data_IF_844853969775
#
_entry.id   IF_844853969775
#
_cell.length_a   1.000
_cell.length_b   1.000
_cell.length_c   1.000
_cell.angle_alpha   90.00
_cell.angle_beta   90.00
_cell.angle_gamma   90.00
#
_symmetry.space_group_name_H-M   'P 1'
#
loop_
_entity.id
_entity.type
_entity.pdbx_description
1 polymer ?
#
# COMPACT_ATOMS: atom_id res chain seq x y z
N UNK A 1 10.89 -10.19 -9.45
CA UNK A 1 11.55 -9.39 -8.67
C UNK A 1 10.87 -8.18 -7.99
N UNK A 2 11.45 -8.92 -6.64
CA UNK A 2 10.92 -8.02 -5.50
C UNK A 2 11.96 -6.49 -4.98
N UNK A 3 11.37 -5.12 -4.93
CA UNK A 3 11.81 -4.89 -4.56
C UNK A 3 11.86 -4.64 -3.02
N UNK A 4 11.92 -4.78 -2.04
CA UNK A 4 11.76 -5.28 -0.72
C UNK A 4 11.90 -4.00 0.50
N UNK A 5 12.99 -3.17 0.43
CA UNK A 5 13.05 -2.31 1.20
C UNK A 5 12.92 -0.83 0.91
N UNK A 6 11.92 0.19 1.31
CA UNK A 6 12.01 1.11 1.26
C UNK A 6 12.57 1.85 0.36
N UNK A 7 13.79 1.97 1.66
CA UNK A 7 14.98 2.95 1.25
C UNK A 7 15.64 2.10 -0.22
N UNK A 8 15.41 1.95 -1.03
CA UNK A 8 15.53 1.23 -2.54
C UNK A 8 14.98 1.95 -3.07
N UNK A 9 13.45 2.15 -2.66
CA UNK A 9 12.45 2.96 -3.95
C UNK A 9 13.36 4.74 -3.73
N UNK A 10 14.09 5.50 -2.41
CA UNK A 10 14.58 6.49 -2.51
C UNK A 10 15.49 6.68 -4.06
N UNK A 11 16.10 5.83 -4.22
CA UNK A 11 16.77 6.19 -5.46
C UNK A 11 16.25 5.84 -6.56
N UNK A 12 15.72 7.12 -7.23
CA UNK A 12 15.05 7.21 -8.55
C UNK A 12 16.46 5.97 -9.53
N UNK A 13 17.31 6.32 -9.54
CA UNK A 13 18.37 5.82 -11.05
C UNK A 13 18.23 4.24 -10.52
N UNK A 14 18.24 3.75 -9.25
CA UNK A 14 17.97 2.08 -8.80
C UNK A 14 17.09 1.73 -8.97
N UNK A 15 15.77 2.33 -8.85
CA UNK A 15 14.67 1.86 -9.48
C UNK A 15 14.63 1.76 -11.12
N UNK A 16 14.60 3.15 -11.59
CA UNK A 16 15.11 2.80 -13.16
C UNK A 16 15.46 1.41 -13.59
N UNK A 17 16.70 1.72 -13.08
CA UNK A 17 17.83 0.45 -13.61
C UNK A 17 17.28 -1.38 -12.90
N UNK A 18 16.74 -1.27 -12.19
CA UNK A 18 15.99 -2.79 -11.61
C UNK A 18 14.79 -2.70 -12.67
N UNK A 19 13.90 -1.89 -13.28
CA UNK A 19 12.73 -1.51 -14.25
C UNK A 19 13.29 -2.26 -16.01
N UNK A 20 14.50 -1.24 -16.34
CA UNK A 20 15.26 -1.86 -17.66
C UNK A 20 15.63 -3.31 -17.36
N UNK A 21 16.53 -4.01 -16.55
CA UNK A 21 16.72 -5.30 -16.68
C UNK A 21 15.38 -5.90 -16.52
N UNK A 22 14.78 -6.02 -15.68
CA UNK A 22 13.27 -6.66 -15.78
C UNK A 22 12.75 -6.88 -16.89
N UNK A 23 12.25 -5.69 -17.63
CA UNK A 23 11.86 -5.05 -19.27
C UNK A 23 12.32 -5.65 -20.33
N UNK A 24 14.26 -5.83 -20.24
CA UNK A 24 14.70 -6.24 -20.97
C UNK A 24 14.89 -7.38 -21.14
N UNK A 25 14.77 -8.29 -19.64
CA UNK A 25 14.18 -9.53 -19.74
C UNK A 25 12.43 -10.20 -20.51
N UNK A 26 11.70 -9.27 -20.10
CA UNK A 26 10.13 -9.52 -20.94
C UNK A 26 10.43 -9.60 -22.37
N UNK A 27 11.17 -8.25 -22.73
CA UNK A 27 11.19 -8.09 -24.35
C UNK A 27 12.24 -9.43 -24.98
N UNK A 28 13.13 -9.95 -24.24
CA UNK A 28 14.02 -11.11 -24.89
C UNK A 28 13.12 -12.63 -24.67
N UNK A 29 12.20 -13.00 -23.58
CA UNK A 29 11.54 -14.11 -23.61
C UNK A 29 10.53 -14.47 -24.86
N UNK A 30 10.00 -13.17 -25.55
CA UNK A 30 9.49 -13.34 -26.52
C UNK A 30 7.66 -14.07 -26.30
N UNK A 31 7.76 -14.47 -24.40
CA UNK A 31 6.71 -15.37 -24.49
C UNK A 31 5.56 -14.89 -23.24
N UNK A 32 6.04 -13.63 -22.69
CA UNK A 32 5.63 -13.04 -21.71
C UNK A 32 4.39 -12.44 -22.69
N UNK A 33 3.48 -12.41 -22.14
CA UNK A 33 2.01 -11.69 -23.07
C UNK A 33 1.69 -10.33 -21.76
N UNK A 34 1.81 -10.50 -20.31
CA UNK A 34 1.51 -9.39 -19.53
C UNK A 34 2.08 -9.63 -18.34
N UNK A 35 2.12 -8.55 -17.30
CA UNK A 35 3.46 -8.39 -16.62
C UNK A 35 2.13 -7.43 -15.71
N UNK A 36 1.93 -8.21 -14.56
CA UNK A 36 1.68 -7.18 -13.17
C UNK A 36 2.69 -6.76 -12.36
N UNK A 37 2.54 -5.14 -12.32
CA UNK A 37 3.25 -4.46 -11.31
C UNK A 37 2.45 -4.47 -9.66
N UNK A 38 3.16 -4.84 -8.91
CA UNK A 38 2.64 -4.54 -7.63
C UNK A 38 3.85 -3.41 -7.08
N UNK A 39 2.65 -2.32 -7.11
CA UNK A 39 2.75 -1.30 -6.66
C UNK A 39 2.55 -0.86 -4.92
N UNK A 40 1.94 0.63 -4.85
CA UNK A 40 1.62 1.21 -3.46
C UNK A 40 0.32 1.73 -3.68
N UNK A 41 -0.34 2.16 -2.62
CA UNK A 41 -1.16 2.83 -2.95
C UNK A 41 -0.89 4.75 -2.46
N UNK A 42 0.32 4.35 -1.92
CA UNK A 42 1.52 5.51 -1.88
C UNK A 42 2.04 6.04 -3.37
N UNK A 43 1.66 5.55 -4.54
CA UNK A 43 1.65 5.96 -6.11
C UNK A 43 0.43 6.71 -6.16
N UNK A 44 -0.87 6.55 -5.19
CA UNK A 44 -1.66 7.11 -5.47
C UNK A 44 -1.85 8.50 -4.33
N UNK A 45 -1.26 8.62 -3.70
CA UNK A 45 -1.33 9.67 -2.22
C UNK A 45 0.14 9.69 -1.57
N UNK A 46 0.51 10.78 -1.43
CA UNK A 46 1.77 10.70 -0.97
C UNK A 46 1.50 10.89 0.66
N UNK A 47 1.49 9.78 1.59
CA UNK A 47 1.32 9.73 2.69
C UNK A 47 1.89 10.57 3.83
N UNK A 48 3.03 11.32 3.12
CA UNK A 48 3.83 12.38 4.34
C UNK A 48 3.18 14.24 4.24
N UNK A 49 2.40 13.97 3.05
CA UNK A 49 2.07 15.36 3.00
C UNK A 49 0.60 14.68 2.83
N UNK A 50 -0.54 15.55 4.59
CA UNK A 50 -1.52 15.28 4.61
C UNK A 50 -2.51 16.60 4.30
N UNK A 51 -1.61 17.41 3.75
CA UNK A 51 -2.41 18.63 3.22
C UNK A 51 -2.62 18.49 1.62
N UNK A 52 -1.73 17.53 1.13
CA UNK A 52 -2.53 17.25 -0.16
C UNK A 52 -3.85 16.50 -0.49
N UNK A 53 -4.17 15.73 0.88
CA UNK A 53 -5.78 14.93 1.32
C UNK A 53 -6.58 15.80 1.41
N UNK A 54 -6.47 16.95 1.94
CA UNK A 54 -7.18 18.05 2.15
C UNK A 54 -7.19 19.34 1.23
N UNK A 55 -6.41 18.87 -0.25
CA UNK A 55 -6.74 19.94 -1.50
C UNK A 55 -7.73 18.92 -2.13
N UNK A 56 -7.18 17.30 -2.12
CA UNK A 56 -7.94 16.66 -3.00
C UNK A 56 -8.03 15.52 -2.24
N UNK A 57 -9.06 15.25 -1.60
CA UNK A 57 -9.81 14.32 -0.65
C UNK A 57 -10.05 13.06 -1.57
N UNK A 58 -10.30 13.57 -2.75
CA UNK A 58 -10.51 11.60 -3.51
C UNK A 58 -9.67 10.71 -3.69
N UNK A 59 -9.37 9.58 -3.49
CA UNK A 59 -8.05 8.41 -3.76
C UNK A 59 -9.01 7.79 -4.36
N UNK A 60 -8.47 7.43 -6.10
CA UNK A 60 -8.73 6.89 -7.32
C UNK A 60 -7.75 6.03 -8.14
N UNK A 61 -8.29 5.44 -8.84
CA UNK A 61 -6.67 4.70 -9.38
C UNK A 61 -6.32 5.47 -10.82
N UNK A 62 -6.83 6.49 -11.14
CA UNK A 62 -6.06 7.45 -12.16
C UNK A 62 -5.24 8.68 -11.53
N UNK A 63 -5.23 8.61 -10.19
CA UNK A 63 -4.96 9.91 -9.17
C UNK A 63 -3.06 9.39 -8.97
N UNK A 64 -2.38 10.54 -9.30
CA UNK A 64 -1.03 10.63 -8.69
C UNK A 64 -0.83 11.09 -7.62
N UNK A 65 0.16 11.26 -6.61
CA UNK A 65 0.69 12.35 -5.99
C UNK A 65 0.78 13.57 -6.95
N UNK A 66 1.04 14.29 -5.81
CA UNK A 66 1.45 15.77 -6.51
C UNK A 66 2.36 16.15 -7.23
N UNK A 67 2.85 15.89 -8.12
CA UNK A 67 4.26 15.92 -8.93
C UNK A 67 4.93 17.60 -8.64
N UNK A 68 4.24 18.35 -8.30
CA UNK A 68 4.80 19.68 -8.42
C UNK A 68 5.52 20.02 -6.63
N UNK A 69 4.76 19.09 -6.05
CA UNK A 69 5.02 19.53 -4.91
C UNK A 69 6.83 19.58 -4.32
N UNK A 70 7.22 20.85 -4.21
CA UNK A 70 8.80 20.84 -3.48
C UNK A 70 9.03 19.98 -2.59
N UNK A 71 7.64 19.39 -1.59
CA UNK A 71 8.33 18.68 -0.58
C UNK A 71 9.00 17.19 -1.07
N UNK A 72 8.29 16.83 -1.98
CA UNK A 72 8.35 15.66 -3.17
C UNK A 72 10.10 15.08 -3.32
N UNK A 73 11.18 15.19 -2.74
CA UNK A 73 11.76 14.55 -3.20
C UNK A 73 12.38 13.69 -2.69
N UNK A 74 13.50 12.77 -2.52
CA UNK A 74 14.00 12.10 -1.95
C UNK A 74 14.69 12.13 -0.58
N UNK A 75 15.18 13.10 -0.36
CA UNK A 75 15.47 13.88 0.67
C UNK A 75 14.38 14.23 1.66
N UNK A 76 13.02 14.43 1.39
CA UNK A 76 11.93 14.58 2.53
C UNK A 76 11.11 13.19 2.70
N UNK A 77 11.68 12.17 2.27
CA UNK A 77 11.10 10.49 2.58
C UNK A 77 9.70 10.14 1.39
N UNK A 78 9.86 11.19 0.85
CA UNK A 78 8.58 10.35 -0.27
C UNK A 78 8.94 10.12 -1.92
N UNK A 79 10.41 9.43 -1.45
CA UNK A 79 11.53 8.66 -2.33
C UNK A 79 10.52 7.37 -2.81
N UNK A 80 9.45 6.78 -1.87
CA UNK A 80 9.34 5.61 -1.54
C UNK A 80 8.04 6.08 -2.98
N UNK A 81 7.04 7.17 -3.01
CA UNK A 81 6.12 7.19 -3.63
C UNK A 81 6.13 7.29 -5.18
N UNK A 82 7.31 8.30 -4.73
CA UNK A 82 8.37 8.67 -6.65
C UNK A 82 8.49 7.49 -7.39
N UNK A 83 9.49 6.38 -6.73
CA UNK A 83 10.05 5.41 -7.39
C UNK A 83 8.93 4.42 -7.87
N UNK A 84 7.96 4.12 -6.43
CA UNK A 84 6.43 3.51 -6.85
C UNK A 84 5.61 3.79 -8.88
N UNK A 85 5.80 5.09 -8.40
CA UNK A 85 4.98 5.91 -9.63
C UNK A 85 5.85 5.82 -10.82
N UNK A 86 7.36 6.11 -10.67
CA UNK A 86 8.54 5.49 -11.66
C UNK A 86 7.98 4.43 -12.46
N UNK A 87 8.39 3.07 -11.38
CA UNK A 87 8.12 1.81 -11.86
C UNK A 87 7.02 1.60 -12.81
N UNK A 88 5.33 2.03 -12.13
CA UNK A 88 4.48 1.85 -12.62
C UNK A 88 4.75 2.35 -14.45
N UNK A 89 5.15 3.53 -15.07
CA UNK A 89 5.09 4.48 -15.75
C UNK A 89 6.42 3.78 -16.93
N UNK A 90 7.49 2.92 -16.21
CA UNK A 90 8.57 2.60 -16.61
C UNK A 90 7.66 1.10 -17.58
N UNK A 91 7.17 0.26 -16.91
CA UNK A 91 6.31 -0.91 -17.35
C UNK A 91 5.36 -0.67 -18.65
N UNK A 92 4.80 0.20 -18.09
CA UNK A 92 3.45 0.75 -19.42
C UNK A 92 3.91 1.28 -19.98
N UNK A 93 4.97 2.45 -20.47
CA UNK A 93 5.58 2.82 -21.79
C UNK A 93 6.16 1.66 -22.36
N UNK A 94 7.21 0.81 -21.38
CA UNK A 94 7.78 -0.52 -22.13
C UNK A 94 6.60 -1.58 -22.69
N UNK A 95 5.72 -1.69 -22.41
CA UNK A 95 4.40 -2.11 -22.96
C UNK A 95 3.97 -1.89 -24.02
N UNK A 96 3.61 -0.61 -23.86
CA UNK A 96 2.44 -0.19 -25.21
C UNK A 96 4.16 0.51 -26.33
N UNK A 97 5.42 0.52 -25.98
CA UNK A 97 5.99 0.81 -26.98
C UNK A 97 6.62 -0.50 -27.91
N UNK A 98 6.68 -1.63 -26.68
CA UNK A 98 6.96 -3.43 -27.24
C UNK A 98 5.37 -3.58 -28.56
N UNK A 99 4.38 -3.10 -27.70
CA UNK A 99 3.06 -3.91 -28.61
C UNK A 99 2.67 -5.51 -28.53
N UNK A 100 3.59 -6.13 -28.00
CA UNK A 100 3.68 -7.82 -27.33
C UNK A 100 3.14 -8.18 -26.31
N UNK A 101 3.24 -7.20 -25.25
CA UNK A 101 2.58 -7.49 -23.60
C UNK A 101 1.89 -6.11 -23.15
N UNK A 102 1.22 -6.62 -21.91
CA UNK A 102 0.78 -5.57 -21.30
C UNK A 102 1.20 -5.27 -20.31
N UNK A 103 1.26 -4.36 -19.20
CA UNK A 103 1.67 -3.83 -17.88
C UNK A 103 0.63 -3.17 -17.10
N UNK A 104 -0.08 -4.32 -16.07
CA UNK A 104 -1.24 -3.72 -15.18
C UNK A 104 -0.53 -3.52 -13.80
N UNK A 105 -1.22 -2.34 -13.42
CA UNK A 105 -0.60 -2.08 -11.63
C UNK A 105 -1.69 -2.30 -10.77
N UNK A 106 -0.98 -3.07 -9.46
CA UNK A 106 -2.14 -3.51 -8.21
C UNK A 106 -1.23 -2.71 -7.62
N UNK A 107 -2.01 -1.71 -6.76
CA UNK A 107 -1.66 -0.57 -6.00
C UNK A 107 -2.61 -1.22 -4.90
N UNK A 108 -1.82 -2.26 -3.65
CA UNK A 108 -2.42 -2.29 -2.50
C UNK A 108 -2.31 -1.36 -1.24
N UNK A 109 -3.13 -1.32 -0.55
CA UNK A 109 -2.97 -0.86 0.45
C UNK A 109 -1.71 -1.31 1.94
N UNK A 110 -2.03 -1.84 2.75
CA UNK A 110 -1.14 -2.01 4.12
C UNK A 110 -1.40 -3.46 4.05
N UNK A 111 -0.67 -4.55 3.73
CA UNK A 111 -1.03 -5.72 3.59
C UNK A 111 -1.03 -6.45 4.86
N UNK A 112 -1.93 -6.92 5.57
CA UNK A 112 -2.32 -7.68 6.44
C UNK A 112 -2.62 -8.58 6.24
N UNK A 113 -2.27 -10.08 7.33
CA UNK A 113 -3.12 -11.35 7.46
C UNK A 113 -2.16 -12.34 7.97
N UNK A 114 -2.44 -13.63 7.54
CA UNK A 114 -1.74 -14.87 8.11
C UNK A 114 -0.23 -14.94 7.87
N UNK A 115 0.54 -14.60 8.75
CA UNK A 115 1.63 -16.16 8.06
C UNK A 115 1.61 -17.22 8.14
N UNK A 116 2.34 -17.10 6.99
CA UNK A 116 2.54 -18.53 6.35
C UNK A 116 3.89 -18.89 6.70
N UNK A 117 4.52 -18.75 7.17
CA UNK A 117 6.02 -18.94 7.26
C UNK A 117 6.70 -18.10 8.25
N UNK A 118 7.80 -19.24 9.53
CA UNK A 118 8.41 -18.25 10.13
C UNK A 118 9.17 -17.52 10.33
N UNK A 119 9.79 -17.39 8.98
CA UNK A 119 10.58 -16.25 8.44
C UNK A 119 9.90 -15.06 8.30
N UNK A 120 8.91 -15.04 7.85
CA UNK A 120 7.61 -13.82 7.58
C UNK A 120 7.19 -13.33 9.22
N UNK A 121 7.63 -13.42 10.13
CA UNK A 121 7.54 -12.93 11.41
C UNK A 121 7.63 -11.80 11.45
N UNK A 122 9.33 -11.55 10.90
CA UNK A 122 9.75 -10.39 10.95
C UNK A 122 10.15 -9.45 9.96
N UNK A 123 9.31 -9.63 9.06
CA UNK A 123 9.60 -9.33 7.50
C UNK A 123 8.60 -8.18 6.94
N UNK A 124 7.53 -7.66 7.96
CA UNK A 124 6.94 -6.57 7.53
C UNK A 124 6.64 -5.54 8.40
N UNK A 125 6.18 -4.40 8.12
CA UNK A 125 6.41 -3.45 8.88
C UNK A 125 5.27 -3.47 9.60
N UNK A 126 4.11 -4.19 9.50
CA UNK A 126 3.04 -4.24 10.26
C UNK A 126 2.83 -5.48 11.32
N UNK A 127 3.14 -6.09 11.10
CA UNK A 127 3.84 -7.29 11.78
C UNK A 127 4.54 -6.99 13.01
N UNK A 128 5.77 -5.97 12.70
CA UNK A 128 6.22 -4.94 14.02
C UNK A 128 5.07 -4.00 14.76
N UNK A 129 4.78 -3.37 13.89
CA UNK A 129 3.80 -2.62 14.61
C UNK A 129 2.93 -2.67 15.58
N UNK A 130 2.28 -4.08 15.24
CA UNK A 130 1.43 -4.62 15.55
C UNK A 130 1.88 -5.53 17.07
N UNK A 131 3.26 -6.03 17.04
CA UNK A 131 3.96 -6.71 17.83
C UNK A 131 4.25 -5.30 19.26
N UNK A 132 4.86 -4.25 18.50
CA UNK A 132 5.07 -3.05 19.13
C UNK A 132 3.93 -2.46 19.99
N UNK A 133 2.90 -2.63 19.50
CA UNK A 133 1.62 -2.28 19.93
C UNK A 133 1.04 -3.32 21.11
N UNK A 134 1.53 -4.59 21.12
CA UNK A 134 1.36 -5.66 21.95
C UNK A 134 1.50 -5.07 23.39
N UNK A 135 3.54 -4.99 23.00
CA UNK A 135 3.98 -4.25 24.06
C UNK A 135 3.93 -3.43 24.84
N UNK A 136 3.24 -2.49 24.45
CA UNK A 136 2.77 -1.27 24.89
C UNK A 136 3.39 0.11 24.27
N UNK A 137 4.60 -0.12 23.20
CA UNK A 137 5.09 0.93 22.87
C UNK A 137 4.78 1.52 21.90
N UNK A 138 4.23 2.68 22.37
CA UNK A 138 3.22 3.32 21.37
C UNK A 138 4.61 4.81 20.87
N UNK A 139 5.25 4.59 19.95
CA UNK A 139 5.95 6.07 19.37
C UNK A 139 5.62 6.37 18.39
N UNK A 140 5.34 7.39 17.71
CA UNK A 140 5.82 8.14 16.35
C UNK A 140 6.09 7.12 15.06
N UNK A 141 7.17 6.56 15.24
CA UNK A 141 7.74 4.92 14.03
C UNK A 141 7.07 4.05 13.61
N UNK A 142 6.32 3.74 15.42
CA UNK A 142 5.49 2.88 15.79
C UNK A 142 4.29 2.27 14.43
N UNK A 143 3.66 3.74 15.17
CA UNK A 143 1.82 3.61 14.51
C UNK A 143 1.94 4.62 13.69
N UNK A 144 2.77 4.56 12.71
CA UNK A 144 2.79 5.04 11.42
C UNK A 144 2.56 6.23 11.30
N UNK A 145 3.12 7.05 12.29
CA UNK A 145 2.75 8.04 12.23
C UNK A 145 1.62 8.87 12.55
N UNK A 146 0.50 8.46 13.14
CA UNK A 146 -0.65 8.83 13.55
C UNK A 146 -1.88 8.75 12.17
N UNK A 147 -1.63 7.77 11.09
CA UNK A 147 -1.68 7.97 9.82
C UNK A 147 -3.39 6.91 10.11
N UNK A 148 -4.44 7.09 9.27
CA UNK A 148 -4.67 5.82 8.86
C UNK A 148 -4.37 4.76 8.24
N UNK A 149 -4.96 3.29 8.54
CA UNK A 149 -4.18 2.08 8.22
C UNK A 149 -5.50 1.75 7.31
N UNK A 150 -5.09 1.86 5.75
CA UNK A 150 -5.85 1.50 4.60
C UNK A 150 -5.27 0.12 4.48
N UNK A 151 -5.94 -1.01 5.56
CA UNK A 151 -5.82 -2.54 5.07
C UNK A 151 -6.04 -2.97 3.99
N UNK A 152 -5.56 -4.02 3.64
CA UNK A 152 -5.77 -4.94 2.79
C UNK A 152 -5.13 -6.47 2.94
N UNK A 153 -6.15 -7.52 3.31
CA UNK A 153 -5.93 -9.01 3.32
C UNK A 153 -4.76 -9.41 2.21
N UNK A 154 -3.40 -9.93 2.44
CA UNK A 154 -2.77 -10.12 1.86
C UNK A 154 -2.62 -11.14 0.46
N UNK A 155 -4.33 -12.21 0.68
CA UNK A 155 -4.72 -12.83 0.38
C UNK A 155 -5.54 -12.53 -1.02
N UNK A 156 -6.41 -11.16 -0.56
CA UNK A 156 -7.25 -10.58 -1.70
C UNK A 156 -6.23 -10.10 -2.54
N UNK A 157 -4.98 -9.50 -2.05
CA UNK A 157 -4.06 -9.04 -3.03
C UNK A 157 -3.37 -10.21 -3.99
N UNK A 158 -3.28 -11.04 -2.98
CA UNK A 158 -2.81 -12.49 -4.24
C UNK A 158 -3.69 -12.63 -5.22
N UNK A 159 -4.96 -12.95 -5.22
CA UNK A 159 -6.60 -13.23 -6.04
C UNK A 159 -6.00 -11.47 -6.94
N UNK A 160 -6.07 -10.45 -6.73
CA UNK A 160 -6.10 -9.80 -7.41
C UNK A 160 -5.15 -9.83 -8.26
N UNK A 161 -3.54 -10.19 -8.09
CA UNK A 161 -2.80 -10.13 -9.39
C UNK A 161 -2.79 -11.41 -9.90
N UNK A 162 -3.92 -12.40 -9.70
CA UNK A 162 -4.26 -13.73 -10.62
C UNK A 162 -5.03 -12.98 -11.74
N UNK A 163 -6.17 -12.49 -10.82
CA UNK A 163 -7.44 -12.03 -12.17
C UNK A 163 -6.63 -10.82 -12.55
N UNK A 164 -5.88 -10.15 -12.24
CA UNK A 164 -5.38 -9.24 -13.60
C UNK A 164 -4.44 -10.02 -14.52
N UNK A 165 -3.87 -11.37 -14.10
CA UNK A 165 -2.82 -11.78 -15.21
C UNK A 165 -4.14 -12.39 -16.27
N UNK A 166 -5.21 -13.15 -15.76
CA UNK A 166 -6.16 -13.66 -16.67
C UNK A 166 -6.83 -13.39 -17.37
N UNK A 167 -7.43 -12.31 -16.92
CA UNK A 167 -8.49 -11.09 -17.36
C UNK A 167 -8.03 -10.58 -18.76
N UNK A 168 -9.07 -10.79 -19.74
CA UNK A 168 -9.09 -10.23 -20.96
C UNK A 168 -9.92 -8.38 -21.34
N UNK A 169 -10.42 -8.44 -20.01
CA UNK A 169 -11.15 -7.09 -20.12
C UNK A 169 -10.07 -6.08 -19.53
N UNK A 170 -8.99 -6.49 -19.09
CA UNK A 170 -7.98 -5.49 -18.55
C UNK A 170 -6.62 -4.85 -19.21
N UNK A 171 -6.71 -3.85 -20.08
CA UNK A 171 -5.84 -3.29 -21.09
C UNK A 171 -4.70 -2.59 -20.28
N UNK A 172 -3.33 -2.67 -21.42
CA UNK A 172 -2.25 -1.94 -20.53
C UNK A 172 -2.44 -0.36 -19.96
N UNK A 173 -1.56 -0.50 -19.09
CA UNK A 173 -1.66 0.81 -18.01
C UNK A 173 -2.45 1.19 -17.18
N UNK A 174 -3.68 -0.03 -16.77
CA UNK A 174 -4.70 0.32 -16.15
C UNK A 174 -4.00 -0.20 -14.91
N UNK A 175 -4.85 1.13 -13.85
CA UNK A 175 -4.41 0.85 -12.44
C UNK A 175 -5.65 0.24 -11.46
N UNK A 176 -5.44 -0.35 -10.60
CA UNK A 176 -6.38 -1.08 -9.60
C UNK A 176 -6.03 -0.54 -7.93
N UNK A 177 -6.07 0.04 -7.51
CA UNK A 177 -6.24 0.15 -5.61
C UNK A 177 -6.83 -1.29 -5.43
N UNK A 178 -6.21 -2.01 -4.64
CA UNK A 178 -6.17 -2.99 -4.00
C UNK A 178 -6.42 -2.52 -2.32
N UNK A 179 -7.73 -2.17 -1.31
CA UNK A 179 -7.57 -2.35 -0.34
C UNK A 179 -8.92 -2.25 0.03
N UNK A 180 -9.54 -2.75 1.47
CA UNK A 180 -11.02 -2.25 2.34
C UNK A 180 -10.94 -1.09 1.83
N UNK A 181 -12.11 -0.41 1.75
CA UNK A 181 -12.35 1.27 1.80
C UNK A 181 -13.00 1.39 3.37
N UNK A 182 -12.40 0.56 4.41
CA UNK A 182 -12.54 0.73 5.72
C UNK A 182 -11.16 1.31 6.19
N UNK A 183 -10.81 2.44 6.66
CA UNK A 183 -10.05 2.82 7.20
C UNK A 183 -10.17 2.77 8.32
N UNK A 184 -8.30 2.08 9.10
CA UNK A 184 -8.64 1.96 10.27
C UNK A 184 -7.89 3.01 11.13
N UNK A 185 -8.07 3.33 12.42
CA UNK A 185 -6.92 4.19 13.12
C UNK A 185 -6.37 3.69 14.25
N UNK A 186 -5.39 3.85 14.81
CA UNK A 186 -4.57 3.34 15.76
C UNK A 186 -5.32 2.54 16.85
N UNK A 187 -6.29 3.80 17.36
CA UNK A 187 -7.34 3.38 18.53
C UNK A 187 -8.13 2.23 18.15
N UNK A 188 -8.79 2.08 17.12
CA UNK A 188 -9.61 1.06 16.37
C UNK A 188 -9.03 -0.39 16.33
N UNK A 189 -7.88 -0.42 15.65
CA UNK A 189 -6.75 -1.36 15.86
C UNK A 189 -7.03 -1.83 17.61
N UNK A 190 -6.34 -0.80 17.85
CA UNK A 190 -6.08 -1.53 19.30
C UNK A 190 -7.15 -2.00 19.87
N UNK A 191 -8.69 -1.35 19.96
CA UNK A 191 -9.87 -1.90 20.58
C UNK A 191 -10.10 -3.42 19.73
N UNK A 192 -9.66 -3.68 18.58
CA UNK A 192 -9.59 -4.87 17.75
C UNK A 192 -8.71 -5.93 18.78
N UNK A 193 -7.66 -5.58 18.68
CA UNK A 193 -6.43 -6.23 19.56
C UNK A 193 -7.03 -6.49 20.93
N UNK A 194 -7.53 -6.03 21.69
CA UNK A 194 -8.14 -6.01 23.38
C UNK A 194 -9.43 -6.85 23.24
N UNK A 195 -10.10 -7.01 21.92
CA UNK A 195 -11.07 -7.61 21.88
C UNK A 195 -11.34 -9.32 21.30
N UNK A 196 -9.59 -9.42 20.32
CA UNK A 196 -9.90 -10.78 20.22
C UNK A 196 -8.25 -11.49 21.17
N UNK A 197 -7.88 -10.94 22.00
CA UNK A 197 -6.86 -11.54 22.97
C UNK A 197 -7.64 -12.65 23.76
N UNK A 198 -8.75 -12.55 24.64
CA UNK A 198 -9.41 -13.71 25.21
C UNK A 198 -10.04 -14.86 24.31
N UNK A 199 -10.21 -14.39 22.89
CA UNK A 199 -10.52 -15.15 22.03
C UNK A 199 -9.27 -16.24 21.90
N UNK A 200 -8.27 -15.83 21.11
CA UNK A 200 -6.78 -16.03 21.12
C UNK A 200 -6.09 -17.07 22.51
N UNK A 201 -6.84 -17.19 24.06
CA UNK A 201 -6.19 -17.46 25.01
C UNK A 201 -5.53 -16.61 25.50
N UNK A 202 -5.83 -15.24 25.63
CA UNK A 202 -5.27 -14.48 26.24
C UNK A 202 -6.08 -13.98 27.82
N UNK A 203 -6.63 -15.06 27.87
CA UNK A 203 -7.33 -13.95 28.87
C UNK A 203 -7.14 -13.32 29.81
N UNK A 204 -7.57 -12.42 30.49
CA UNK A 204 -7.19 -11.13 31.49
C UNK A 204 -5.77 -10.16 30.47
N UNK A 205 -5.62 -10.74 29.53
CA UNK A 205 -4.86 -9.99 28.75
C UNK A 205 -5.42 -8.48 28.19
N UNK A 206 -5.01 -7.39 28.29
CA UNK A 206 -5.35 -6.41 27.95
C UNK A 206 -3.67 -5.14 26.93
N UNK A 207 -4.18 -4.51 26.02
CA UNK A 207 -2.94 -3.87 25.61
C UNK A 207 -2.87 -2.67 26.65
N UNK A 208 -1.74 -1.86 26.73
CA UNK A 208 -1.90 -0.52 27.48
C UNK A 208 -2.67 0.43 26.95
N UNK A 209 -3.53 0.74 28.20
CA UNK A 209 -4.83 1.95 27.21
C UNK A 209 -4.86 3.10 28.80
N UNK A 210 -5.13 4.21 28.85
CA UNK A 210 -5.20 4.27 27.29
C UNK A 210 -4.23 4.94 26.86
N UNK A 211 -3.93 5.02 25.01
CA UNK A 211 -3.14 5.41 24.25
C UNK A 211 -2.51 6.98 24.99
N UNK A 212 -1.07 7.44 24.68
CA UNK A 212 -0.60 8.72 25.54
C UNK A 212 -1.07 9.76 24.95
N UNK A 213 -1.41 10.95 25.72
CA UNK A 213 -2.50 11.97 25.19
C UNK A 213 -1.91 12.63 23.97
N UNK A 214 -0.44 13.07 23.89
CA UNK A 214 -0.23 13.03 22.43
C UNK A 214 -0.27 12.40 21.18
N UNK A 215 -0.50 11.33 21.72
CA UNK A 215 -0.91 9.96 20.45
C UNK A 215 -2.56 10.41 20.32
N UNK A 216 -3.58 10.61 21.40
CA UNK A 216 -4.85 10.77 20.92
C UNK A 216 -5.15 12.35 19.99
N UNK A 217 -4.44 13.06 20.93
CA UNK A 217 -4.40 14.67 19.97
C UNK A 217 -4.23 14.24 18.78
N UNK A 218 -2.97 13.89 17.89
CA UNK A 218 -2.91 13.57 16.69
C UNK A 218 -3.53 12.42 15.62
N UNK A 219 -4.08 11.76 16.23
CA UNK A 219 -4.95 10.63 16.02
C UNK A 219 -6.15 11.51 15.76
N UNK A 220 -6.87 12.35 16.82
CA UNK A 220 -7.84 13.16 16.59
C UNK A 220 -7.47 13.95 15.16
N UNK A 221 -6.67 14.85 15.06
CA UNK A 221 -6.58 15.71 14.07
C UNK A 221 -6.56 14.98 12.67
N UNK A 222 -5.81 13.68 12.22
CA UNK A 222 -5.53 12.31 11.30
C UNK A 222 -6.89 12.16 10.95
N UNK A 223 -7.93 11.54 11.99
CA UNK A 223 -9.18 11.00 11.50
C UNK A 223 -10.15 12.13 11.28
N UNK A 224 -9.82 12.90 11.52
CA UNK A 224 -10.70 14.36 10.95
C UNK A 224 -10.33 15.15 9.69
N UNK A 225 -8.85 15.04 8.84
CA UNK A 225 -8.80 14.96 7.97
C UNK A 225 -9.22 13.63 6.78
N UNK A 226 -9.04 12.67 7.67
CA UNK A 226 -9.53 11.30 6.95
C UNK A 226 -11.07 11.21 6.84
N UNK A 227 -11.64 10.96 7.56
CA UNK A 227 -13.33 11.59 7.37
C UNK A 227 -13.65 12.08 6.49
N UNK A 228 -12.84 13.21 5.78
CA UNK A 228 -13.49 14.16 4.67
C UNK A 228 -12.92 13.36 3.55
N UNK A 229 -12.20 11.99 3.22
CA UNK A 229 -11.59 12.12 1.89
C UNK A 229 -12.88 10.94 2.12
N UNK A 230 -12.78 10.88 0.39
CA UNK A 230 -13.29 9.26 -0.38
C UNK A 230 -12.73 8.74 -0.87
N UNK A 231 -12.69 7.11 -0.45
CA UNK A 231 -11.61 6.36 -0.98
C UNK A 231 -12.46 5.47 -1.77
N UNK A 232 -11.88 5.36 -3.13
CA UNK A 232 -12.41 4.48 -4.28
C UNK A 232 -11.27 3.25 -4.44
N UNK A 233 -12.55 1.92 -4.55
CA UNK A 233 -11.63 1.18 -4.90
C UNK A 233 -12.81 0.64 -6.33
N UNK A 234 -13.54 1.17 -6.77
CA UNK A 234 -14.63 0.52 -7.77
C UNK A 234 -14.37 -0.26 -9.13
N UNK A 235 -13.40 0.36 -9.61
CA UNK A 235 -12.22 -0.26 -11.05
C UNK A 235 -11.86 -1.78 -10.69
N UNK A 236 -11.42 -2.23 -9.63
CA UNK A 236 -10.98 -3.38 -9.19
C UNK A 236 -12.43 -4.52 -9.18
N UNK A 237 -13.35 -4.28 -8.50
CA UNK A 237 -14.62 -4.30 -8.07
C UNK A 237 -15.70 -4.54 -9.07
N UNK A 238 -15.57 -3.57 -10.25
CA UNK A 238 -16.52 -3.67 -11.63
C UNK A 238 -15.75 -4.40 -12.37
N UNK A 239 -14.27 -4.32 -12.73
CA UNK A 239 -13.56 -5.00 -13.74
C UNK A 239 -13.14 -6.29 -13.53
N UNK A 240 -12.98 -6.46 -12.78
CA UNK A 240 -12.09 -7.87 -11.72
C UNK A 240 -13.56 -9.18 -10.74
N UNK A 241 -14.70 -8.16 -10.75
CA UNK A 241 -15.11 -9.04 -9.85
C UNK A 241 -14.64 -9.33 -8.08
N UNK A 242 -14.30 -8.35 -7.91
CA UNK A 242 -13.00 -8.75 -6.25
C UNK A 242 -14.06 -7.99 -5.35
N UNK A 243 -14.01 -8.71 -4.43
CA UNK A 243 -14.49 -8.65 -3.17
C UNK A 243 -13.48 -8.61 -1.98
N UNK A 244 -13.37 -7.69 -1.33
CA UNK A 244 -12.40 -7.68 0.13
C UNK A 244 -12.60 -8.04 1.40
N UNK A 245 -11.63 -8.94 2.00
CA UNK A 245 -12.51 -9.08 3.53
C UNK A 245 -11.93 -8.18 4.30
N UNK A 246 -12.73 -8.01 5.14
CA UNK A 246 -12.76 -6.81 6.19
C UNK A 246 -12.03 -7.45 7.43
#
# INVERSE_FOLDING_TARGET
>A
AHLSHVSTYNDEDYVRKVCDHIINSVNKSGTVNRVVVTSSIAAVLSEQDMQELVRRPVLYEDRYPDEQNPKRTAKTGQGYSIGKMLAERAFSDAAEESGRWDAITCCPGDNVGPILAAHQKNAGPWQHNIETMLLGEYNQNVVGAYRAWYTVDVRDVAEAHIRMLESISVENGQRFIAWSTETRHVEDVCASIDRLLPELGFAGAKLVDPLPPQIQEKEAEFRAIWNGCELRNDRIKATLGMEFRT
#
